data_IF_716551812460
#
_entry.id   IF_716551812460
#
_cell.length_a   1.000
_cell.length_b   1.000
_cell.length_c   1.000
_cell.angle_alpha   90.00
_cell.angle_beta   90.00
_cell.angle_gamma   90.00
#
_symmetry.space_group_name_H-M   'P 1'
#
loop_
_entity.id
_entity.type
_entity.pdbx_description
1 polymer ?
#
# COMPACT_ATOMS: atom_id res chain seq x y z
N UNK A 1 1.01 0.40 27.01
CA UNK A 1 0.21 1.03 26.64
C UNK A 1 -1.16 -0.25 26.56
N UNK A 2 -2.26 0.29 26.97
CA UNK A 2 -2.94 -0.90 27.20
C UNK A 2 -3.84 -0.85 25.49
N UNK A 3 -3.35 -1.83 24.63
CA UNK A 3 -3.82 -2.15 23.38
C UNK A 3 -4.99 -2.90 23.79
N UNK A 4 -6.47 -2.37 23.56
CA UNK A 4 -7.38 -3.66 24.19
C UNK A 4 -7.44 -4.79 23.03
N UNK A 5 -8.05 -5.68 23.84
CA UNK A 5 -7.73 -7.33 22.90
C UNK A 5 -8.95 -7.08 21.63
N UNK A 6 -9.84 -6.19 21.67
CA UNK A 6 -10.67 -6.15 21.07
C UNK A 6 -10.00 -5.23 19.49
N UNK A 7 -9.30 -4.47 19.61
CA UNK A 7 -8.61 -3.76 18.79
C UNK A 7 -7.67 -4.73 17.86
N UNK A 8 -7.47 -5.93 18.25
CA UNK A 8 -6.48 -6.79 17.34
C UNK A 8 -7.70 -8.02 16.95
N UNK A 9 -8.46 -7.82 17.35
CA UNK A 9 -9.42 -9.39 16.95
C UNK A 9 -10.24 -8.53 15.65
N UNK A 10 -9.87 -6.80 15.33
CA UNK A 10 -10.63 -6.34 14.39
C UNK A 10 -9.39 -6.34 12.86
N UNK A 11 -8.40 -6.46 13.14
CA UNK A 11 -7.29 -6.13 12.72
C UNK A 11 -7.04 -6.80 11.33
N UNK A 12 -6.78 -6.36 10.29
CA UNK A 12 -6.56 -7.61 8.98
C UNK A 12 -5.44 -8.51 9.10
N UNK A 13 -5.36 -9.80 8.76
CA UNK A 13 -4.55 -10.54 9.25
C UNK A 13 -3.12 -10.24 8.55
N UNK A 14 -2.08 -10.27 9.35
CA UNK A 14 -0.54 -9.76 9.23
C UNK A 14 0.16 -10.93 9.27
N UNK A 15 1.27 -10.66 8.03
CA UNK A 15 2.62 -11.61 8.13
C UNK A 15 3.63 -10.51 8.16
N UNK A 16 4.67 -10.83 9.31
CA UNK A 16 5.60 -10.19 9.50
C UNK A 16 5.29 -8.71 9.92
N UNK A 17 4.27 -8.53 10.87
CA UNK A 17 4.03 -7.30 11.37
C UNK A 17 3.00 -6.52 10.03
N UNK A 18 2.86 -6.84 8.71
CA UNK A 18 2.59 -6.05 7.35
C UNK A 18 1.32 -6.90 7.28
N UNK A 19 -0.27 -6.12 6.84
CA UNK A 19 -1.20 -6.87 6.42
C UNK A 19 -0.48 -7.18 4.92
N UNK A 20 -1.35 -8.76 4.28
CA UNK A 20 -1.22 -9.39 2.95
C UNK A 20 -0.72 -8.28 1.77
N UNK A 21 -2.03 -7.15 1.97
CA UNK A 21 -2.15 -5.99 0.37
C UNK A 21 -0.18 -5.38 0.84
N UNK A 22 0.01 -5.14 2.10
CA UNK A 22 1.52 -4.79 1.72
C UNK A 22 2.72 -5.59 1.61
N UNK A 23 2.64 -6.61 1.71
CA UNK A 23 3.21 -8.04 1.43
C UNK A 23 3.38 -8.15 -0.07
N UNK A 24 2.10 -7.95 -0.54
CA UNK A 24 2.33 -7.90 -1.92
C UNK A 24 2.47 -6.94 -2.80
N UNK A 25 2.72 -5.43 -2.03
CA UNK A 25 3.29 -4.13 -2.65
C UNK A 25 4.86 -4.33 -2.63
N UNK A 26 5.48 -4.79 -1.08
CA UNK A 26 6.48 -4.84 -0.84
C UNK A 26 7.35 -5.97 -1.69
N UNK A 27 6.93 -7.25 -2.00
CA UNK A 27 7.42 -7.97 -2.92
C UNK A 27 7.46 -7.83 -4.36
N UNK A 28 6.24 -7.48 -4.63
CA UNK A 28 6.05 -6.29 -6.26
C UNK A 28 7.25 -5.21 -6.48
N UNK A 29 7.68 -4.44 -5.27
CA UNK A 29 8.42 -3.78 -5.25
C UNK A 29 10.19 -3.78 -5.40
N UNK A 30 10.18 -4.94 -4.31
CA UNK A 30 11.50 -5.64 -4.24
C UNK A 30 12.04 -6.55 -5.82
N UNK A 31 10.75 -7.23 -5.37
CA UNK A 31 11.22 -8.42 -6.20
C UNK A 31 11.27 -7.93 -8.38
N UNK A 32 10.22 -7.37 -8.11
CA UNK A 32 9.82 -6.37 -9.25
C UNK A 32 10.81 -5.11 -9.83
N UNK A 33 11.26 -5.26 -9.04
CA UNK A 33 12.93 -4.21 -9.29
C UNK A 33 13.96 -4.69 -9.17
N UNK A 34 14.35 -5.83 -8.61
CA UNK A 34 15.75 -6.70 -8.96
C UNK A 34 15.75 -7.18 -9.96
N UNK A 35 14.89 -8.05 -10.28
CA UNK A 35 14.49 -8.90 -11.71
C UNK A 35 14.97 -7.64 -12.79
N UNK A 36 14.28 -6.40 -12.26
CA UNK A 36 14.44 -5.17 -13.67
C UNK A 36 16.03 -4.33 -13.88
N UNK A 37 16.40 -4.54 -12.47
CA UNK A 37 17.82 -3.90 -12.55
C UNK A 37 19.15 -5.15 -12.19
N UNK A 38 18.62 -6.13 -11.79
CA UNK A 38 19.66 -7.58 -11.47
C UNK A 38 20.57 -7.23 -10.58
N UNK A 39 20.03 -5.93 -9.71
CA UNK A 39 21.18 -5.71 -8.62
C UNK A 39 20.58 -6.09 -7.29
N UNK A 40 22.01 -6.54 -6.69
CA UNK A 40 21.74 -6.98 -4.87
C UNK A 40 21.46 -5.92 -4.34
N UNK A 41 22.08 -4.76 -4.56
CA UNK A 41 22.20 -3.65 -3.56
C UNK A 41 20.95 -3.11 -3.86
N UNK A 42 20.34 -3.01 -5.00
CA UNK A 42 18.85 -2.40 -5.22
C UNK A 42 18.09 -3.15 -4.06
N UNK A 43 18.15 -4.49 -4.33
CA UNK A 43 17.63 -5.76 -3.53
C UNK A 43 17.42 -5.26 -2.19
N UNK A 44 18.28 -5.04 -1.40
CA UNK A 44 18.53 -4.94 -0.18
C UNK A 44 18.02 -3.60 0.45
N UNK A 45 18.49 -2.41 -0.47
CA UNK A 45 18.19 -1.29 -0.12
C UNK A 45 17.11 -1.16 -0.04
N UNK A 46 16.48 -1.37 -1.49
CA UNK A 46 14.97 -1.43 -1.65
C UNK A 46 14.04 -2.08 -0.58
N UNK A 47 14.55 -3.45 -0.01
CA UNK A 47 13.63 -3.95 0.97
C UNK A 47 13.56 -3.50 2.12
N UNK A 48 14.51 -3.46 2.56
CA UNK A 48 14.74 -2.29 4.07
C UNK A 48 14.15 -0.81 3.92
N UNK A 49 13.74 -0.14 3.09
CA UNK A 49 13.26 0.84 2.85
C UNK A 49 11.73 0.88 3.06
N UNK A 50 11.41 -0.28 1.94
CA UNK A 50 9.97 0.01 1.59
C UNK A 50 9.54 -1.04 2.79
N UNK A 51 10.10 -1.63 3.42
CA UNK A 51 9.58 -2.46 4.79
C UNK A 51 8.86 -1.50 5.57
N UNK A 52 10.07 -0.47 5.87
CA UNK A 52 9.91 0.25 7.32
C UNK A 52 9.25 1.38 7.06
N UNK A 53 8.60 1.83 4.99
CA UNK A 53 7.87 2.45 4.74
C UNK A 53 6.39 1.81 5.02
N UNK A 54 6.58 0.84 5.25
CA UNK A 54 4.96 0.10 5.23
C UNK A 54 5.00 -0.01 6.28
N UNK A 55 6.04 -0.19 7.54
CA UNK A 55 5.25 -0.57 8.19
C UNK A 55 4.79 0.41 9.85
N UNK A 56 5.21 1.82 9.52
CA UNK A 56 4.85 2.76 9.72
C UNK A 56 3.66 3.03 9.11
N UNK A 57 3.36 2.93 7.71
CA UNK A 57 1.91 2.91 7.12
C UNK A 57 1.25 2.29 7.75
N UNK A 58 1.55 0.65 7.99
CA UNK A 58 0.26 0.07 8.85
C UNK A 58 0.43 0.48 10.56
N UNK A 59 1.01 0.86 10.86
CA UNK A 59 0.80 1.16 12.11
C UNK A 59 -0.19 2.36 12.38
N UNK A 60 -0.18 3.04 11.60
CA UNK A 60 -1.12 4.59 11.14
C UNK A 60 -2.65 4.00 10.72
N UNK A 61 -2.77 3.11 9.86
CA UNK A 61 -3.93 3.00 9.38
C UNK A 61 -3.35 1.31 8.24
N UNK A 62 -3.37 0.05 8.74
CA UNK A 62 -3.34 -1.31 7.84
C UNK A 62 -4.36 -1.23 6.46
N UNK A 63 -5.33 -0.91 6.56
CA UNK A 63 -6.39 -0.87 5.60
C UNK A 63 -5.93 0.20 4.04
N UNK A 64 -4.91 1.50 4.66
CA UNK A 64 -5.28 2.53 3.45
C UNK A 64 -4.66 1.55 1.99
N UNK A 65 -4.31 0.91 1.92
CA UNK A 65 -3.83 0.62 0.26
C UNK A 65 -4.82 -0.15 -0.07
N UNK A 66 -5.62 -1.05 1.03
CA UNK A 66 -6.76 -1.67 0.11
C UNK A 66 -7.76 -0.49 -0.11
N UNK A 67 -7.87 0.57 0.52
CA UNK A 67 -8.75 1.12 0.53
C UNK A 67 -9.10 2.75 -1.18
N UNK A 68 -7.18 2.69 -0.86
CA UNK A 68 -6.55 3.30 -2.10
C UNK A 68 -7.08 2.25 -3.62
N UNK A 69 -6.71 1.06 -3.71
CA UNK A 69 -7.08 0.26 -4.65
C UNK A 69 -8.41 -0.09 -5.04
N UNK A 70 -9.03 -0.15 -4.24
CA UNK A 70 -10.27 -0.36 -4.25
C UNK A 70 -10.93 0.51 -4.37
N UNK A 71 -10.94 2.42 -4.08
CA UNK A 71 -11.60 3.11 -4.86
C UNK A 71 -10.84 3.29 -5.96
N UNK A 72 -9.82 3.03 -6.20
CA UNK A 72 -9.26 3.78 -8.29
C UNK A 72 -10.09 2.24 -8.91
N UNK A 73 -10.25 1.19 -8.41
CA UNK A 73 -11.17 0.12 -9.08
C UNK A 73 -12.79 0.26 -9.37
N UNK A 74 -13.22 0.76 -8.21
CA UNK A 74 -14.60 0.57 -8.18
C UNK A 74 -15.05 3.04 -8.37
N UNK A 75 -14.17 3.39 -8.50
CA UNK A 75 -14.53 5.29 -9.08
C UNK A 75 -13.14 5.18 -9.65
N UNK A 76 -13.12 5.13 -10.71
CA UNK A 76 -11.60 5.45 -11.68
C UNK A 76 -11.74 6.71 -11.99
N UNK A 77 -11.09 7.26 -12.17
CA UNK A 77 -10.55 8.99 -12.26
C UNK A 77 -11.03 9.08 -13.38
N UNK A 78 -12.16 9.74 -13.77
CA UNK A 78 -12.61 10.24 -15.00
C UNK A 78 -11.12 11.22 -15.71
N UNK A 79 -11.02 10.74 -17.69
CA UNK A 79 -9.79 11.46 -17.85
C UNK A 79 -9.80 13.10 -17.46
N UNK A 80 -11.21 13.56 -17.95
CA UNK A 80 -11.23 15.00 -17.25
C UNK A 80 -10.24 15.57 -15.88
N UNK A 81 -10.31 14.71 -15.05
CA UNK A 81 -9.37 14.93 -13.61
C UNK A 81 -8.25 15.70 -14.56
N UNK A 82 -7.52 14.58 -14.86
CA UNK A 82 -5.86 14.55 -15.49
C UNK A 82 -5.89 15.71 -16.11
N UNK A 83 -6.94 16.33 -16.92
CA UNK A 83 -6.84 17.55 -18.24
C UNK A 83 -7.26 18.63 -17.58
N UNK A 84 -7.17 18.87 -16.27
CA UNK A 84 -7.78 20.22 -15.55
C UNK A 84 -9.18 20.78 -15.97
N UNK A 85 -9.98 19.88 -16.89
CA UNK A 85 -11.23 19.87 -16.67
C UNK A 85 -11.74 19.76 -15.25
N UNK A 86 -12.38 20.66 -14.55
CA UNK A 86 -12.49 20.68 -13.33
C UNK A 86 -13.90 18.89 -13.40
N UNK A 87 -14.29 18.84 -12.01
CA UNK A 87 -15.67 18.48 -11.84
C UNK A 87 -16.63 18.65 -12.60
N UNK A 88 -17.33 18.30 -13.20
CA UNK A 88 -18.83 18.71 -14.29
C UNK A 88 -19.36 17.88 -13.20
N UNK A 89 -19.79 18.11 -12.02
CA UNK A 89 -21.10 17.16 -11.99
C UNK A 89 -22.52 17.79 -12.90
N UNK A 90 -22.74 16.76 -13.73
CA UNK A 90 -24.13 16.97 -14.26
C UNK A 90 -25.38 16.56 -13.56
N UNK A 91 -26.17 17.23 -12.66
CA UNK A 91 -27.89 17.15 -12.39
C UNK A 91 -28.22 15.72 -13.13
#
# INVERSE_FOLDING_TARGET
MSHPCFQALTRPVSIAGLPMSYVIILFGVTFGGFIATLSFTYFVVTGVVSYIGLRLLANYDPRIADVVFITMIRTPLPPSWFKGEGIIYRA
#
